data_IF_744528403531
#
_entry.id   IF_744528403531
#
_cell.length_a   1.000
_cell.length_b   1.000
_cell.length_c   1.000
_cell.angle_alpha   90.00
_cell.angle_beta   90.00
_cell.angle_gamma   90.00
#
_symmetry.space_group_name_H-M   'P 1'
#
loop_
_entity.id
_entity.type
_entity.pdbx_description
1 polymer ?
#
# COMPACT_ATOMS: atom_id res chain seq x y z
N UNK A 1 -16.94 67.34 25.95
CA UNK A 1 -16.48 66.26 26.86
C UNK A 1 -17.37 65.31 25.65
N UNK A 2 -18.65 65.59 25.48
CA UNK A 2 -19.55 64.66 24.15
C UNK A 2 -19.02 64.21 23.45
N UNK A 3 -18.35 65.02 22.60
CA UNK A 3 -17.74 64.44 21.15
C UNK A 3 -16.03 63.84 21.71
N UNK A 4 -15.36 64.15 22.58
CA UNK A 4 -14.55 63.01 23.02
C UNK A 4 -14.74 61.76 23.09
N UNK A 5 -16.06 61.38 24.09
CA UNK A 5 -16.78 60.39 24.54
C UNK A 5 -17.28 59.58 23.43
N UNK A 6 -17.91 60.24 22.20
CA UNK A 6 -18.13 59.93 20.93
C UNK A 6 -16.98 59.50 19.98
N UNK A 7 -16.06 60.15 19.96
CA UNK A 7 -14.56 59.78 19.41
C UNK A 7 -14.17 58.35 19.80
N UNK A 8 -14.23 58.13 20.76
CA UNK A 8 -13.56 57.29 21.99
C UNK A 8 -14.01 56.12 21.77
N UNK A 9 -15.52 56.10 21.55
CA UNK A 9 -16.39 54.76 21.09
C UNK A 9 -16.44 54.37 20.18
N UNK A 10 -16.02 55.55 19.30
CA UNK A 10 -16.17 55.37 17.64
C UNK A 10 -14.74 53.97 17.19
N UNK A 11 -13.56 54.79 18.01
CA UNK A 11 -12.23 54.00 18.44
C UNK A 11 -12.00 52.66 18.87
N UNK A 12 -12.81 52.68 19.97
CA UNK A 12 -12.81 51.59 20.86
C UNK A 12 -13.62 50.13 20.01
N UNK A 13 -14.88 50.66 19.29
CA UNK A 13 -15.86 49.88 18.41
C UNK A 13 -15.07 49.26 17.34
N UNK A 14 -14.02 50.50 16.54
CA UNK A 14 -13.59 50.06 15.62
C UNK A 14 -12.52 49.15 15.93
N UNK A 15 -11.47 49.07 16.87
CA UNK A 15 -10.51 48.35 17.06
C UNK A 15 -10.98 46.95 17.75
N UNK A 16 -12.64 46.93 18.32
CA UNK A 16 -12.30 45.67 18.76
C UNK A 16 -13.26 44.89 18.14
N UNK A 17 -13.70 45.17 16.48
CA UNK A 17 -14.13 44.61 15.51
C UNK A 17 -13.05 44.52 14.69
N UNK A 18 -11.93 44.85 14.84
CA UNK A 18 -10.52 44.85 13.88
C UNK A 18 -10.22 43.28 14.44
N UNK A 19 -9.92 43.32 16.10
CA UNK A 19 -9.67 42.34 17.15
C UNK A 19 -10.43 40.95 16.73
N UNK A 20 -11.34 41.20 16.82
CA UNK A 20 -12.34 39.94 16.67
C UNK A 20 -12.46 39.21 15.27
N UNK A 21 -12.01 40.08 14.63
CA UNK A 21 -11.80 39.97 12.77
C UNK A 21 -10.49 38.73 12.35
N UNK A 22 -9.93 39.50 13.07
CA UNK A 22 -8.38 38.75 13.06
C UNK A 22 -7.94 37.36 13.74
N UNK A 23 -8.70 37.40 15.13
CA UNK A 23 -8.67 36.19 15.92
C UNK A 23 -9.61 35.45 15.17
N UNK A 24 -10.73 35.57 14.69
CA UNK A 24 -11.95 34.80 14.04
C UNK A 24 -11.12 34.31 12.55
N UNK A 25 -10.03 34.74 11.96
CA UNK A 25 -8.78 34.43 11.23
C UNK A 25 -8.14 33.75 11.07
N UNK A 26 -7.60 34.00 12.61
CA UNK A 26 -6.48 32.68 12.93
C UNK A 26 -7.02 31.67 13.66
N UNK A 27 -8.20 31.68 14.28
CA UNK A 27 -8.90 30.44 14.45
C UNK A 27 -9.13 29.37 13.56
N UNK A 28 -9.84 29.95 12.59
CA UNK A 28 -10.29 29.41 11.71
C UNK A 28 -9.16 28.74 10.62
N UNK A 29 -7.90 29.43 10.32
CA UNK A 29 -6.97 28.61 9.79
C UNK A 29 -5.94 27.39 10.79
N UNK A 30 -6.57 27.97 12.05
CA UNK A 30 -5.85 26.99 13.30
C UNK A 30 -6.64 25.42 13.28
N UNK A 31 -8.09 25.38 13.10
CA UNK A 31 -8.66 24.74 12.54
C UNK A 31 -8.69 23.82 11.69
N UNK A 32 -8.80 24.91 10.34
CA UNK A 32 -8.37 24.15 9.03
C UNK A 32 -7.21 23.37 9.06
N UNK A 33 -5.93 23.55 9.56
CA UNK A 33 -4.37 22.91 9.95
C UNK A 33 -4.64 22.08 10.74
N UNK A 34 -5.85 21.79 11.65
CA UNK A 34 -5.79 20.36 12.48
C UNK A 34 -6.54 19.64 12.10
N UNK A 35 -7.64 19.72 11.01
CA UNK A 35 -8.18 19.10 10.61
C UNK A 35 -7.63 18.06 9.04
N UNK A 36 -6.57 19.16 8.16
CA UNK A 36 -6.15 18.73 7.16
C UNK A 36 -4.81 17.94 8.04
N UNK A 37 -3.86 17.78 9.05
CA UNK A 37 -3.31 17.28 9.90
C UNK A 37 -3.90 15.81 10.33
N UNK A 38 -5.00 15.67 10.88
CA UNK A 38 -6.17 14.48 10.78
C UNK A 38 -5.90 13.85 9.99
N UNK A 39 -7.03 14.44 8.61
CA UNK A 39 -6.83 14.02 7.18
C UNK A 39 -5.64 13.24 7.00
N UNK A 40 -4.43 13.85 6.80
CA UNK A 40 -3.29 12.98 6.50
C UNK A 40 -3.10 12.00 7.24
N UNK A 41 -3.16 12.26 8.70
CA UNK A 41 -2.76 11.21 9.23
C UNK A 41 -3.26 9.72 9.12
N UNK A 42 -4.89 9.81 8.85
CA UNK A 42 -5.55 8.56 8.43
C UNK A 42 -5.40 8.03 7.28
N UNK A 43 -4.84 9.16 6.29
CA UNK A 43 -4.50 8.57 4.95
C UNK A 43 -3.42 8.00 5.33
N UNK A 44 -2.36 8.25 5.84
CA UNK A 44 -1.25 7.42 6.19
C UNK A 44 -1.32 6.09 6.73
N UNK A 45 -2.56 6.32 7.86
CA UNK A 45 -2.25 4.74 8.51
C UNK A 45 -3.20 3.91 7.88
N UNK A 46 -4.18 4.08 6.62
CA UNK A 46 -4.79 3.21 5.49
C UNK A 46 -3.57 2.80 4.39
N UNK A 47 -3.04 3.66 4.19
CA UNK A 47 -1.31 3.41 3.45
C UNK A 47 -0.64 2.63 3.89
N UNK A 48 -0.60 2.92 5.16
CA UNK A 48 0.56 2.11 5.80
C UNK A 48 -0.03 0.33 6.46
N UNK A 49 -1.63 -0.01 6.56
CA UNK A 49 -2.09 -0.94 6.35
C UNK A 49 -2.62 -1.71 5.47
N UNK A 50 -2.57 -0.80 4.10
CA UNK A 50 -2.49 -1.73 2.57
C UNK A 50 -0.94 -2.14 2.16
N UNK A 51 0.11 -0.87 2.67
CA UNK A 51 1.30 -1.71 2.66
C UNK A 51 1.66 -3.08 3.91
N UNK A 52 1.08 -3.25 4.85
CA UNK A 52 1.63 -4.18 5.54
C UNK A 52 0.54 -5.46 4.72
N UNK A 53 -0.76 -5.45 4.60
CA UNK A 53 -1.30 -6.40 3.98
C UNK A 53 -0.38 -7.29 2.50
N UNK A 54 -0.04 -5.95 2.00
CA UNK A 54 0.50 -6.15 0.59
C UNK A 54 2.17 -6.96 0.67
N UNK A 55 2.76 -6.28 2.00
CA UNK A 55 3.87 -7.31 2.62
C UNK A 55 3.90 -8.98 2.98
N UNK A 56 2.48 -9.11 3.99
CA UNK A 56 2.17 -10.19 3.87
C UNK A 56 1.46 -11.33 2.71
N UNK A 57 0.64 -10.89 2.23
CA UNK A 57 0.10 -11.45 0.76
C UNK A 57 1.63 -11.89 0.23
N UNK A 58 2.50 -11.13 -0.23
CA UNK A 58 3.70 -11.29 -0.84
C UNK A 58 4.91 -12.21 -0.34
N UNK A 59 4.57 -12.56 1.11
CA UNK A 59 5.54 -13.53 1.20
C UNK A 59 4.62 -14.67 1.37
N UNK A 60 2.95 -14.42 1.79
CA UNK A 60 2.55 -16.25 1.16
C UNK A 60 2.89 -16.29 0.17
N UNK A 61 2.43 -15.61 -1.31
CA UNK A 61 3.26 -15.71 -2.22
C UNK A 61 4.00 -16.00 -2.70
N UNK A 62 5.55 -15.66 -2.13
CA UNK A 62 6.43 -16.07 -2.15
C UNK A 62 7.00 -17.46 -1.45
N UNK A 63 6.14 -18.01 -0.38
CA UNK A 63 6.13 -19.31 0.22
C UNK A 63 5.69 -20.13 -1.12
N UNK A 64 4.39 -20.00 -1.64
CA UNK A 64 3.20 -20.81 -2.29
C UNK A 64 4.26 -21.07 -3.89
N UNK A 65 4.88 -19.82 -3.67
CA UNK A 65 6.10 -20.04 -5.29
C UNK A 65 7.30 -21.09 -5.25
N UNK A 66 7.17 -20.69 -4.22
CA UNK A 66 8.88 -21.78 -3.61
C UNK A 66 8.51 -22.99 -3.89
N UNK A 67 7.41 -23.25 -3.06
CA UNK A 67 6.86 -24.58 -3.11
C UNK A 67 6.24 -25.47 -4.60
N UNK A 68 6.16 -24.68 -5.47
CA UNK A 68 4.88 -24.38 -6.36
C UNK A 68 6.74 -24.91 -7.34
N UNK A 69 7.36 -24.32 -7.40
CA UNK A 69 9.10 -23.71 -8.38
C UNK A 69 10.03 -25.43 -7.71
N UNK A 70 9.61 -25.39 -6.37
CA UNK A 70 10.82 -27.17 -5.99
C UNK A 70 9.96 -28.25 -6.99
N UNK A 71 8.65 -27.86 -6.79
CA UNK A 71 7.74 -29.38 -7.18
C UNK A 71 7.93 -29.51 -8.69
N UNK A 72 8.09 -28.31 -9.58
CA UNK A 72 8.33 -27.75 -10.79
C UNK A 72 9.70 -28.06 -11.33
N UNK A 73 11.13 -28.45 -10.44
CA UNK A 73 12.24 -28.28 -11.07
C UNK A 73 12.26 -29.69 -11.38
N UNK A 74 11.58 -30.56 -10.90
CA UNK A 74 11.42 -31.89 -11.18
C UNK A 74 11.00 -32.28 -12.75
N UNK A 75 10.55 -31.29 -13.14
CA UNK A 75 9.95 -31.63 -14.53
C UNK A 75 11.10 -32.26 -15.76
N UNK A 76 10.60 -33.78 -16.13
CA UNK A 76 10.81 -34.44 -17.49
C UNK A 76 10.04 -34.79 -18.41
N UNK A 77 10.36 -35.07 -19.36
CA UNK A 77 9.65 -35.60 -20.58
C UNK A 77 8.66 -34.34 -21.38
N UNK A 78 7.66 -34.80 -21.67
CA UNK A 78 7.03 -33.65 -21.75
C UNK A 78 6.52 -32.41 -20.88
N UNK A 79 7.25 -32.56 -19.91
CA UNK A 79 6.86 -31.82 -18.69
C UNK A 79 6.37 -31.65 -17.88
N UNK A 80 6.30 -30.77 -16.74
CA UNK A 80 5.15 -30.71 -15.47
C UNK A 80 4.34 -29.54 -15.07
N UNK A 81 2.86 -30.31 -14.48
CA UNK A 81 2.33 -28.77 -13.94
C UNK A 81 2.72 -29.15 -12.37
N UNK A 82 2.64 -28.00 -11.76
CA UNK A 82 3.58 -27.86 -10.28
C UNK A 82 2.24 -27.01 -9.21
N UNK A 83 1.70 -26.90 -8.37
CA UNK A 83 1.31 -26.45 -7.61
C UNK A 83 1.70 -26.04 -6.18
N UNK A 84 1.92 -25.00 -5.10
CA UNK A 84 2.23 -24.94 -4.20
C UNK A 84 1.26 -23.63 -3.12
N UNK A 85 1.08 -23.71 -2.36
CA UNK A 85 0.67 -22.94 -1.46
C UNK A 85 1.40 -22.69 0.08
N UNK A 86 1.08 -20.97 0.35
CA UNK A 86 1.42 -20.27 1.27
C UNK A 86 0.66 -19.65 2.22
N UNK A 87 1.46 -19.80 3.23
CA UNK A 87 0.84 -19.05 4.72
C UNK A 87 1.36 -17.61 5.36
N UNK A 88 1.52 -16.43 5.38
CA UNK A 88 2.43 -15.48 5.73
C UNK A 88 1.18 -14.76 6.73
N UNK A 89 1.66 -14.09 8.31
CA UNK A 89 0.87 -12.98 8.89
C UNK A 89 -0.71 -13.53 9.07
N UNK A 90 -1.19 -14.71 9.13
CA UNK A 90 -2.71 -14.80 8.38
C UNK A 90 -2.80 -14.66 6.79
N UNK A 91 -1.96 -14.22 6.27
CA UNK A 91 -2.68 -14.07 4.26
C UNK A 91 -2.19 -15.72 3.85
N UNK A 92 -3.03 -16.09 3.30
CA UNK A 92 -2.52 -17.20 2.47
C UNK A 92 -2.53 -17.01 0.28
N UNK A 93 -1.73 -18.01 0.27
CA UNK A 93 -2.08 -17.42 -1.37
C UNK A 93 -1.23 -18.90 -1.87
N UNK A 94 -1.99 -18.94 -3.11
CA UNK A 94 -1.63 -20.27 -3.83
C UNK A 94 -0.97 -19.67 -5.45
N UNK A 95 0.04 -20.99 -5.74
CA UNK A 95 0.73 -20.50 -6.69
C UNK A 95 0.90 -21.97 -7.97
N UNK A 96 0.26 -21.77 -8.99
CA UNK A 96 0.42 -23.14 -10.01
C UNK A 96 1.09 -22.79 -11.09
N UNK A 97 1.84 -23.74 -12.06
CA UNK A 97 3.31 -23.40 -12.85
C UNK A 97 3.29 -24.62 -13.71
N UNK A 98 3.96 -24.57 -14.71
CA UNK A 98 4.20 -25.03 -15.62
C UNK A 98 5.68 -25.40 -16.45
N UNK A 99 6.36 -26.57 -15.80
CA UNK A 99 7.63 -26.56 -16.21
C UNK A 99 8.45 -27.45 -17.22
N UNK A 100 8.81 -27.39 -18.27
CA UNK A 100 9.33 -28.52 -19.08
C UNK A 100 11.20 -28.32 -19.69
N UNK A 101 11.68 -29.67 -19.91
CA UNK A 101 13.07 -29.34 -20.47
C UNK A 101 12.62 -28.75 -21.84
N UNK A 102 13.43 -28.13 -22.25
CA UNK A 102 13.93 -27.43 -23.83
C UNK A 102 15.37 -28.40 -24.35
N UNK A 103 15.14 -29.53 -24.82
CA UNK A 103 16.43 -30.06 -25.79
C UNK A 103 17.06 -30.96 -24.03
N UNK A 104 18.06 -31.59 -24.57
CA UNK A 104 19.02 -32.06 -23.44
C UNK A 104 19.53 -31.24 -22.38
N UNK A 105 19.66 -30.01 -22.19
CA UNK A 105 20.50 -29.35 -21.37
C UNK A 105 19.61 -28.25 -20.71
N UNK A 106 18.69 -27.68 -21.01
CA UNK A 106 17.76 -26.38 -20.78
C UNK A 106 16.71 -26.73 -20.02
N UNK A 107 16.28 -26.39 -19.20
CA UNK A 107 14.92 -26.22 -18.62
C UNK A 107 14.34 -24.59 -18.66
N UNK A 108 12.66 -24.68 -18.95
CA UNK A 108 12.13 -23.50 -18.81
C UNK A 108 10.75 -23.63 -18.12
N UNK A 109 10.32 -22.35 -17.47
CA UNK A 109 9.25 -22.30 -16.44
C UNK A 109 8.42 -21.25 -16.73
N UNK A 110 7.29 -21.65 -16.37
CA UNK A 110 6.38 -20.51 -16.63
C UNK A 110 5.58 -20.69 -15.07
N UNK A 111 5.09 -19.69 -14.48
CA UNK A 111 3.71 -19.52 -13.30
C UNK A 111 3.25 -18.85 -12.84
N UNK A 112 2.00 -19.09 -12.38
CA UNK A 112 0.95 -17.48 -11.57
C UNK A 112 0.82 -17.74 -10.34
N UNK A 113 0.67 -17.01 -9.48
CA UNK A 113 0.42 -16.98 -8.31
C UNK A 113 -0.29 -15.88 -7.59
N UNK A 114 -1.23 -15.93 -6.66
CA UNK A 114 -2.39 -15.08 -6.42
C UNK A 114 -2.80 -15.42 -4.55
N UNK A 115 -2.87 -13.90 -3.97
CA UNK A 115 -3.24 -13.91 -2.93
C UNK A 115 -4.41 -12.78 -2.72
N UNK A 116 -5.48 -12.56 -1.97
CA UNK A 116 -6.33 -12.20 -2.00
C UNK A 116 -6.49 -11.31 -3.51
N UNK A 117 -6.56 -10.02 -3.02
CA UNK A 117 -6.64 -9.13 -4.47
C UNK A 117 -5.39 -8.74 -5.13
N UNK A 118 -4.21 -9.80 -4.91
CA UNK A 118 -2.58 -9.42 -5.72
C UNK A 118 -2.90 -10.67 -6.88
N UNK A 119 -1.77 -10.70 -7.59
CA UNK A 119 -1.74 -11.97 -8.72
C UNK A 119 -0.55 -11.48 -9.25
N UNK A 120 0.36 -12.08 -9.37
CA UNK A 120 1.15 -12.29 -10.14
C UNK A 120 1.78 -13.12 -11.31
N UNK A 121 2.31 -12.99 -12.19
CA UNK A 121 3.02 -14.14 -12.75
C UNK A 121 4.18 -14.07 -13.28
N UNK A 122 4.75 -14.98 -13.93
CA UNK A 122 6.54 -15.14 -14.08
C UNK A 122 6.82 -16.40 -15.09
N UNK A 123 8.19 -15.85 -15.78
CA UNK A 123 8.78 -17.11 -16.36
C UNK A 123 10.28 -17.05 -16.11
N UNK A 124 10.43 -18.26 -16.70
CA UNK A 124 12.13 -18.64 -16.21
C UNK A 124 12.71 -19.42 -16.69
N UNK A 125 14.18 -19.56 -17.35
CA UNK A 125 14.96 -20.41 -17.89
C UNK A 125 16.19 -20.88 -16.98
N UNK A 126 16.55 -22.32 -17.65
CA UNK A 126 18.10 -22.56 -16.86
C UNK A 126 18.64 -23.66 -17.78
N UNK A 127 19.82 -23.96 -17.84
CA UNK A 127 20.67 -24.84 -18.46
C UNK A 127 21.46 -25.48 -17.55
N UNK A 128 21.79 -26.77 -17.70
CA UNK A 128 22.55 -27.88 -16.74
C UNK A 128 23.97 -27.88 -17.60
N UNK A 129 25.17 -27.69 -16.75
CA UNK A 129 26.17 -28.05 -17.65
C UNK A 129 27.06 -28.80 -17.42
#
# INVERSE_FOLDING_TARGET
VDQALATAKTYTDATATQTLNTAKAYTDAALGNQQSISDLRNQMNDQFQNVNKRIDESGAMSAASTQMAINAAGATGIGRIAAGVGSQSGRSAISVGYAAPLGSKMHVSVGATASGSQTSVGAGFGVDL
#
